data_IF_753117993479
#
_entry.id   IF_753117993479
#
_cell.length_a   1.000
_cell.length_b   1.000
_cell.length_c   1.000
_cell.angle_alpha   90.00
_cell.angle_beta   90.00
_cell.angle_gamma   90.00
#
_symmetry.space_group_name_H-M   'P 1'
#
loop_
_entity.id
_entity.type
_entity.pdbx_description
1 polymer ?
#
# COMPACT_ATOMS: atom_id res chain seq x y z
N UNK A 1 22.31 -0.14 -9.93
CA UNK A 1 21.17 -0.75 -10.70
C UNK A 1 19.91 -0.55 -8.96
N UNK A 2 20.49 -1.20 -8.17
CA UNK A 2 19.51 -0.96 -6.99
C UNK A 2 18.57 -0.11 -6.69
N UNK A 3 19.79 1.20 -6.83
CA UNK A 3 19.04 2.45 -6.36
C UNK A 3 18.28 3.11 -7.85
N UNK A 4 18.72 2.62 -8.63
CA UNK A 4 17.69 3.25 -9.95
C UNK A 4 16.32 2.58 -10.14
N UNK A 5 16.24 1.32 -9.90
CA UNK A 5 15.11 0.77 -9.46
C UNK A 5 13.99 0.95 -8.09
N UNK A 6 14.74 1.28 -7.13
CA UNK A 6 13.73 1.73 -6.10
C UNK A 6 13.15 3.23 -6.51
N UNK A 7 14.22 3.87 -6.92
CA UNK A 7 13.52 5.45 -8.04
C UNK A 7 12.94 5.09 -8.66
N UNK A 8 12.33 4.06 -9.37
CA UNK A 8 11.48 3.91 -10.55
C UNK A 8 10.54 3.80 -10.03
N UNK A 9 10.21 2.49 -8.88
CA UNK A 9 9.03 2.39 -7.73
C UNK A 9 8.36 3.64 -7.26
N UNK A 10 9.60 4.29 -6.87
CA UNK A 10 9.20 5.40 -5.74
C UNK A 10 7.89 6.57 -6.58
N UNK A 11 8.83 6.65 -8.15
CA UNK A 11 8.60 7.79 -9.41
C UNK A 11 6.92 7.50 -9.59
N UNK A 12 6.68 6.06 -9.78
CA UNK A 12 5.50 5.52 -10.08
C UNK A 12 4.54 5.30 -8.83
N UNK A 13 4.64 5.69 -7.71
CA UNK A 13 3.67 5.74 -6.72
C UNK A 13 3.52 7.05 -6.62
N UNK A 14 4.92 8.04 -6.74
CA UNK A 14 4.40 9.29 -6.61
C UNK A 14 3.59 10.16 -7.83
N UNK A 15 3.82 9.28 -8.88
CA UNK A 15 2.51 9.71 -10.04
C UNK A 15 1.02 9.13 -9.57
N UNK A 16 0.70 8.31 -8.72
CA UNK A 16 -0.55 7.85 -8.07
C UNK A 16 -1.24 7.99 -7.76
N UNK A 17 -1.85 9.23 -8.36
CA UNK A 17 -3.48 9.83 -7.11
C UNK A 17 -4.31 8.86 -6.32
N UNK A 18 -4.80 7.50 -6.79
CA UNK A 18 -4.82 6.32 -6.12
C UNK A 18 -4.16 5.84 -5.05
N UNK A 19 -3.00 5.70 -5.05
CA UNK A 19 -1.73 5.60 -4.14
C UNK A 19 -1.88 6.57 -2.85
N UNK A 20 -1.87 7.84 -3.33
CA UNK A 20 -1.69 9.33 -2.18
C UNK A 20 -3.10 9.01 -1.52
N UNK A 21 -4.24 9.02 -2.31
CA UNK A 21 -5.55 9.32 -1.79
C UNK A 21 -5.43 7.85 -0.76
N UNK A 22 -5.41 6.56 -1.09
CA UNK A 22 -5.23 5.79 -0.30
C UNK A 22 -4.06 5.51 1.11
N UNK A 23 -2.87 6.03 1.00
CA UNK A 23 -1.94 5.71 1.72
C UNK A 23 -1.86 6.98 2.83
N UNK A 24 -1.68 8.30 2.13
CA UNK A 24 -1.55 9.16 2.84
C UNK A 24 -0.33 9.79 2.80
N UNK A 25 0.97 9.31 2.05
CA UNK A 25 2.18 9.16 2.49
C UNK A 25 2.52 10.00 3.34
N UNK A 26 3.29 10.37 4.69
CA UNK A 26 4.19 11.24 5.15
C UNK A 26 5.06 10.39 4.65
N UNK A 27 5.83 9.38 4.86
CA UNK A 27 7.76 8.83 4.72
C UNK A 27 7.13 7.61 3.69
N UNK A 28 7.75 7.25 2.66
CA UNK A 28 7.75 5.84 1.95
C UNK A 28 9.13 5.34 2.21
N UNK A 29 9.73 4.00 2.52
CA UNK A 29 11.13 3.90 2.88
C UNK A 29 11.24 3.34 1.57
N UNK A 30 13.02 2.96 1.42
CA UNK A 30 13.27 2.37 0.24
C UNK A 30 12.72 0.94 -0.14
N UNK A 31 12.14 0.97 -1.44
CA UNK A 31 11.93 -0.07 -2.19
C UNK A 31 12.68 -1.35 -1.68
N UNK A 32 12.47 -2.25 -1.31
CA UNK A 32 13.08 -3.97 -1.18
C UNK A 32 12.46 -4.61 -2.78
N UNK A 33 13.32 -5.66 -2.90
CA UNK A 33 13.30 -6.41 -3.90
C UNK A 33 13.38 -7.86 -3.44
N UNK A 34 12.41 -8.93 -3.48
CA UNK A 34 12.65 -10.56 -3.53
C UNK A 34 11.89 -10.86 -4.62
N UNK A 35 12.34 -12.27 -4.42
CA UNK A 35 12.04 -13.38 -5.55
C UNK A 35 12.03 -14.57 -4.36
N UNK A 36 10.80 -15.44 -5.23
CA UNK A 36 10.56 -16.57 -4.14
C UNK A 36 10.23 -17.82 -5.79
N UNK A 37 11.49 -18.73 -5.81
CA UNK A 37 10.93 -19.65 -6.59
C UNK A 37 11.30 -21.66 -5.74
N UNK A 38 11.26 -22.43 -6.38
CA UNK A 38 11.46 -24.08 -5.70
C UNK A 38 10.96 -24.28 -4.40
N UNK A 39 9.66 -23.39 -4.26
CA UNK A 39 8.81 -23.91 -2.77
C UNK A 39 9.56 -23.10 -1.58
N UNK A 40 10.58 -21.90 -1.78
CA UNK A 40 10.34 -21.06 -1.23
C UNK A 40 9.19 -20.42 -0.72
N UNK A 41 9.24 -19.66 0.47
CA UNK A 41 8.31 -19.50 1.07
C UNK A 41 8.44 -18.39 2.01
N UNK A 42 7.55 -17.24 2.64
CA UNK A 42 7.58 -16.42 4.15
C UNK A 42 6.52 -16.85 4.68
N UNK A 43 7.08 -17.58 6.14
CA UNK A 43 5.88 -17.73 6.66
C UNK A 43 4.98 -16.68 7.31
N UNK A 44 3.91 -17.42 8.47
CA UNK A 44 3.47 -16.44 8.88
C UNK A 44 4.21 -15.34 10.02
N UNK A 45 3.75 -14.13 9.89
CA UNK A 45 4.13 -12.76 10.52
C UNK A 45 3.69 -11.63 10.93
N UNK A 46 4.15 -10.74 11.56
CA UNK A 46 3.56 -9.22 11.44
C UNK A 46 5.19 -8.58 11.08
N UNK A 47 4.89 -7.06 10.53
CA UNK A 47 5.57 -6.55 10.10
C UNK A 47 6.04 -5.78 11.56
N UNK A 48 7.65 -5.53 11.71
CA UNK A 48 8.43 -4.41 12.96
C UNK A 48 7.46 -2.95 12.75
N UNK A 49 7.15 -2.66 13.75
CA UNK A 49 6.03 -1.81 14.21
C UNK A 49 7.04 -0.21 13.85
N UNK A 50 7.93 -0.42 14.08
CA UNK A 50 9.10 0.79 13.59
C UNK A 50 10.52 0.17 12.93
N UNK A 51 11.15 1.01 12.24
CA UNK A 51 11.87 0.70 11.72
C UNK A 51 12.63 2.05 10.96
N UNK A 52 13.75 1.62 10.75
CA UNK A 52 15.18 2.80 10.45
C UNK A 52 15.35 3.26 9.32
N UNK A 53 15.40 4.56 8.95
CA UNK A 53 15.47 5.14 7.29
C UNK A 53 16.75 4.90 7.22
N UNK A 54 17.01 5.20 5.48
CA UNK A 54 18.48 4.69 5.15
C UNK A 54 19.16 6.06 5.37
N UNK A 55 18.33 7.69 5.57
CA UNK A 55 18.62 8.61 5.46
C UNK A 55 18.71 9.34 6.81
N UNK A 56 18.62 8.17 8.34
CA UNK A 56 18.60 8.18 9.38
C UNK A 56 17.20 8.70 9.76
N UNK A 57 16.79 8.30 10.94
CA UNK A 57 15.72 8.62 11.50
C UNK A 57 15.18 7.24 11.71
N UNK A 58 13.41 7.27 12.12
CA UNK A 58 12.53 6.14 12.68
C UNK A 58 11.20 6.07 12.01
N UNK A 59 10.60 5.09 11.10
CA UNK A 59 9.37 5.67 10.47
C UNK A 59 8.54 4.27 11.00
N UNK A 60 7.46 4.82 11.55
CA UNK A 60 6.28 3.95 11.62
C UNK A 60 5.90 3.00 10.51
N UNK A 61 5.57 1.74 10.89
CA UNK A 61 5.06 1.00 9.74
C UNK A 61 3.26 1.20 9.43
N UNK A 62 2.60 1.98 9.33
CA UNK A 62 1.17 1.93 8.91
C UNK A 62 0.81 1.16 8.13
N UNK A 63 1.49 1.32 6.99
CA UNK A 63 1.02 0.18 6.03
C UNK A 63 2.00 -0.85 5.23
N UNK A 64 1.92 -1.53 4.70
CA UNK A 64 2.74 -2.57 4.22
C UNK A 64 2.06 -2.65 2.58
N UNK A 65 2.74 -2.45 1.38
CA UNK A 65 2.77 -2.60 0.09
C UNK A 65 3.62 -3.65 -1.09
N UNK A 66 3.19 -4.41 -1.52
CA UNK A 66 3.62 -5.25 -2.50
C UNK A 66 3.30 -5.01 -4.00
N UNK A 67 3.87 -4.61 -4.87
CA UNK A 67 4.07 -4.21 -6.01
C UNK A 67 4.48 -5.80 -6.95
N UNK A 68 3.89 -5.98 -7.51
CA UNK A 68 3.56 -7.55 -8.20
C UNK A 68 4.57 -7.10 -9.57
N UNK A 69 5.25 -7.97 -9.71
CA UNK A 69 6.83 -7.72 -10.84
C UNK A 69 6.48 -9.08 -12.10
N UNK A 70 6.08 -9.86 -11.80
CA UNK A 70 5.50 -11.67 -12.35
C UNK A 70 4.26 -11.69 -12.76
N UNK A 71 3.78 -12.17 -13.94
CA UNK A 71 2.65 -11.57 -14.04
C UNK A 71 1.54 -13.17 -13.16
N UNK A 72 0.63 -13.67 -12.66
CA UNK A 72 0.51 -14.10 -11.96
C UNK A 72 0.31 -15.69 -12.52
N UNK A 73 0.13 -16.15 -13.39
CA UNK A 73 0.16 -17.33 -14.52
C UNK A 73 1.79 -17.82 -14.54
N UNK A 74 2.53 -17.07 -14.78
CA UNK A 74 3.58 -17.25 -14.45
C UNK A 74 4.68 -18.20 -13.53
N UNK A 75 3.22 -18.37 -12.46
CA UNK A 75 4.07 -19.28 -11.44
C UNK A 75 3.21 -19.72 -10.61
N UNK A 76 3.10 -21.04 -10.61
CA UNK A 76 2.30 -22.18 -9.28
C UNK A 76 2.43 -21.80 -7.82
N UNK A 77 1.57 -21.15 -6.89
CA UNK A 77 1.53 -20.88 -5.39
C UNK A 77 1.73 -19.43 -5.45
N UNK A 78 3.03 -18.98 -4.27
CA UNK A 78 3.03 -17.32 -3.95
C UNK A 78 2.08 -16.53 -3.77
N UNK A 79 0.74 -16.89 -3.61
CA UNK A 79 -0.03 -16.22 -2.89
C UNK A 79 0.28 -15.12 -1.99
N UNK A 80 -0.01 -14.25 -1.78
CA UNK A 80 0.33 -13.03 -0.63
C UNK A 80 -1.29 -13.49 0.49
N UNK A 81 -0.68 -13.73 1.35
CA UNK A 81 -1.89 -14.34 2.17
C UNK A 81 -1.91 -13.44 3.31
N UNK A 82 -3.08 -12.20 3.74
CA UNK A 82 -3.08 -11.34 4.49
C UNK A 82 -4.65 -11.95 5.23
N UNK A 83 -4.05 -11.80 6.99
CA UNK A 83 -5.42 -11.69 7.76
C UNK A 83 -5.79 -10.50 8.62
N UNK A 84 -7.04 -10.77 8.01
CA UNK A 84 -7.98 -9.39 8.86
C UNK A 84 -8.90 -10.21 9.94
N UNK A 85 -9.76 -8.71 10.88
CA UNK A 85 -10.61 -9.41 11.73
C UNK A 85 -11.58 -10.06 11.01
N UNK A 86 -12.06 -10.48 9.79
CA UNK A 86 -13.17 -11.02 8.88
C UNK A 86 -12.53 -12.35 8.35
N UNK A 87 -11.20 -12.41 8.41
CA UNK A 87 -10.86 -13.72 8.10
C UNK A 87 -9.07 -13.94 6.92
N UNK A 88 -9.53 -14.80 6.52
CA UNK A 88 -7.83 -14.75 5.25
C UNK A 88 -8.20 -13.93 3.74
N UNK A 89 -7.13 -13.36 3.43
CA UNK A 89 -7.77 -12.85 2.01
C UNK A 89 -6.15 -13.77 1.54
N UNK A 90 -6.01 -13.89 0.05
CA UNK A 90 -5.46 -14.24 -0.45
C UNK A 90 -5.34 -13.37 -1.84
N UNK A 91 -3.81 -12.81 -2.38
CA UNK A 91 -3.76 -12.22 -3.45
C UNK A 91 -2.91 -12.71 -4.09
N UNK A 92 -2.76 -12.54 -5.58
CA UNK A 92 -1.72 -12.65 -6.58
C UNK A 92 -2.41 -11.49 -7.98
N UNK A 93 -1.87 -10.54 -7.33
CA UNK A 93 -2.10 -9.52 -8.85
C UNK A 93 -1.13 -9.52 -10.03
N UNK A 94 -1.96 -8.95 -11.46
CA UNK A 94 -0.84 -8.84 -12.78
C UNK A 94 0.02 -8.04 -12.27
N UNK A 95 1.46 -8.10 -13.31
CA UNK A 95 2.49 -7.28 -13.22
C UNK A 95 2.24 -5.64 -13.20
N UNK A 96 2.71 -5.18 -12.04
CA UNK A 96 2.19 -3.51 -12.77
C UNK A 96 1.35 -3.47 -11.44
N UNK A 97 0.40 -4.57 -11.02
CA UNK A 97 -0.59 -4.19 -9.63
C UNK A 97 -0.05 -3.93 -8.57
N UNK A 98 -0.18 -3.56 -7.25
CA UNK A 98 -0.23 -3.08 -5.88
C UNK A 98 -1.09 -3.17 -5.00
N UNK A 99 -1.09 -4.47 -4.19
CA UNK A 99 -1.68 -4.01 -3.31
C UNK A 99 -1.01 -3.41 -1.80
N UNK A 100 -1.95 -2.72 -0.99
CA UNK A 100 -1.59 -2.09 0.16
C UNK A 100 -2.58 -2.89 1.00
N UNK A 101 -2.04 -2.42 2.60
CA UNK A 101 -2.51 -3.49 3.71
C UNK A 101 -1.82 -2.93 4.87
N UNK A 102 -2.88 -3.34 5.77
CA UNK A 102 -2.03 -2.81 7.11
C UNK A 102 -0.74 -3.81 8.04
N UNK A 103 0.36 -2.61 7.98
CA UNK A 103 1.54 -3.51 8.45
C UNK A 103 0.95 -4.27 9.67
N UNK A 104 0.00 -4.37 10.38
CA UNK A 104 -0.39 -4.84 11.61
C UNK A 104 -1.24 -6.51 11.17
N UNK A 105 -1.09 -6.13 10.26
CA UNK A 105 -1.90 -7.53 9.62
C UNK A 105 -1.01 -9.20 9.74
N UNK A 106 -1.06 -10.17 10.13
CA UNK A 106 -0.68 -11.39 10.08
C UNK A 106 -0.46 -11.60 8.76
N UNK A 107 0.68 -11.74 7.89
CA UNK A 107 0.91 -12.38 6.32
C UNK A 107 1.72 -13.29 6.35
N UNK A 108 1.58 -13.86 5.41
CA UNK A 108 2.73 -14.79 4.69
C UNK A 108 2.69 -14.61 2.94
N UNK A 109 3.89 -15.69 2.79
CA UNK A 109 3.54 -15.63 1.07
C UNK A 109 3.82 -17.52 1.15
N UNK A 110 2.90 -18.20 0.46
CA UNK A 110 2.59 -19.25 0.36
C UNK A 110 3.91 -19.83 -0.80
N UNK A 111 4.11 -21.43 -0.53
CA UNK A 111 5.21 -21.69 -1.56
C UNK A 111 5.26 -21.60 -3.04
N UNK A 112 6.25 -21.04 -3.40
CA UNK A 112 6.43 -20.78 -5.05
C UNK A 112 6.69 -22.64 -5.36
N UNK A 113 5.59 -23.40 -6.08
CA UNK A 113 6.16 -24.85 -6.17
C UNK A 113 6.53 -24.72 -8.02
N UNK A 114 5.91 -24.04 -8.56
CA UNK A 114 6.68 -23.82 -9.89
C UNK A 114 6.32 -22.20 -10.75
N UNK A 115 7.85 -22.18 -11.74
CA UNK A 115 7.71 -20.77 -11.77
C UNK A 115 9.01 -19.91 -11.07
N UNK A 116 9.01 -18.73 -10.84
CA UNK A 116 9.36 -17.69 -10.23
C UNK A 116 8.80 -16.47 -10.25
N UNK A 117 8.27 -15.68 -8.65
CA UNK A 117 7.79 -14.82 -8.25
C UNK A 117 8.82 -13.93 -7.92
N UNK A 118 8.69 -12.38 -8.55
CA UNK A 118 9.03 -11.31 -8.20
C UNK A 118 8.83 -10.18 -8.02
N UNK A 119 8.94 -9.72 -6.70
CA UNK A 119 8.32 -8.58 -6.67
C UNK A 119 8.74 -7.30 -5.54
N UNK A 120 8.78 -5.94 -5.74
CA UNK A 120 8.80 -5.06 -5.00
C UNK A 120 7.94 -4.72 -3.66
N UNK A 121 8.65 -4.74 -2.48
CA UNK A 121 7.21 -4.64 -1.18
C UNK A 121 8.07 -3.17 -0.10
N UNK A 122 7.54 -2.55 0.29
CA UNK A 122 7.94 -1.72 0.99
C UNK A 122 7.02 -1.09 2.18
N UNK A 123 6.67 -0.33 2.77
CA UNK A 123 5.89 0.44 3.71
C UNK A 123 5.58 1.90 4.12
N UNK A 124 5.12 2.28 4.29
CA UNK A 124 4.43 3.92 4.32
C UNK A 124 4.43 3.98 6.22
N UNK A 125 5.05 5.34 6.42
CA UNK A 125 4.17 5.62 7.41
C UNK A 125 3.02 6.95 6.80
N UNK A 126 2.11 6.58 7.18
CA UNK A 126 0.76 7.59 6.87
C UNK A 126 0.91 8.94 7.71
N UNK A 127 0.49 9.88 7.26
CA UNK A 127 -0.16 11.26 7.67
C UNK A 127 -1.28 10.92 9.02
N UNK A 128 -1.73 9.58 8.64
CA UNK A 128 -3.45 9.25 9.45
C UNK A 128 -2.87 8.06 10.07
N UNK A 129 -2.32 8.04 11.16
CA UNK A 129 -1.93 6.55 12.07
C UNK A 129 -2.86 6.01 12.16
N UNK A 130 -4.36 6.12 12.17
CA UNK A 130 -5.18 5.10 12.47
C UNK A 130 -6.22 4.87 10.79
N UNK A 131 -6.41 3.14 10.93
CA UNK A 131 -6.54 3.09 9.40
C UNK A 131 -7.98 3.05 9.08
N UNK A 132 -8.96 3.02 10.43
CA UNK A 132 -10.35 3.99 10.00
C UNK A 132 -10.34 5.08 9.63
N UNK A 133 -9.73 5.82 10.38
CA UNK A 133 -9.67 7.55 9.59
C UNK A 133 -9.31 7.90 8.32
N UNK A 134 -8.21 6.86 8.00
CA UNK A 134 -7.69 6.86 6.65
C UNK A 134 -8.64 6.46 5.52
N UNK A 135 -8.80 4.98 6.09
CA UNK A 135 -10.16 4.58 5.13
C UNK A 135 -11.62 5.47 5.13
N UNK A 136 -12.23 6.28 6.08
CA UNK A 136 -13.13 7.42 6.23
C UNK A 136 -12.67 8.37 4.90
N UNK A 137 -11.43 9.22 5.16
CA UNK A 137 -10.78 9.70 4.18
C UNK A 137 -10.67 10.23 2.70
N UNK A 138 -10.72 8.15 2.55
CA UNK A 138 -10.61 7.43 1.18
C UNK A 138 -11.73 7.26 0.39
N UNK A 139 -12.88 6.78 1.74
CA UNK A 139 -14.07 6.75 0.87
C UNK A 139 -14.37 8.06 0.29
N UNK A 140 -14.32 9.26 1.52
CA UNK A 140 -15.16 10.71 1.31
C UNK A 140 -14.55 11.11 0.16
N UNK A 141 -12.95 11.55 0.13
CA UNK A 141 -12.52 12.10 -1.21
C UNK A 141 -12.89 10.98 -2.79
N UNK A 142 -13.33 9.38 -2.31
CA UNK A 142 -13.49 8.83 -3.98
C UNK A 142 -14.99 9.11 -4.03
N UNK A 143 -15.62 9.48 -3.24
CA UNK A 143 -17.34 9.84 -3.39
C UNK A 143 -17.54 10.96 -3.43
N UNK A 144 -16.62 12.29 -3.39
CA UNK A 144 -16.30 13.97 -3.56
C UNK A 144 -16.25 13.60 -5.29
N UNK A 145 -15.13 12.44 -5.49
CA UNK A 145 -14.36 12.88 -6.90
C UNK A 145 -15.56 12.32 -8.17
N UNK A 146 -16.47 11.13 -7.26
CA UNK A 146 -17.79 10.43 -8.16
C UNK A 146 -18.57 11.42 -8.17
N UNK A 147 -19.35 12.40 -7.13
CA UNK A 147 -20.02 13.31 -7.83
C UNK A 147 -19.77 14.19 -8.61
N UNK A 148 -18.59 14.91 -8.45
CA UNK A 148 -17.89 15.99 -9.13
C UNK A 148 -17.99 15.54 -10.62
N UNK A 149 -17.72 14.39 -10.99
CA UNK A 149 -17.50 13.60 -12.55
C UNK A 149 -19.26 13.16 -13.32
N UNK A 150 -20.11 13.12 -12.22
CA UNK A 150 -21.15 12.92 -12.63
C UNK A 150 -22.45 14.24 -12.78
N UNK A 151 -21.98 15.42 -11.78
CA UNK A 151 -22.73 16.87 -11.47
C UNK A 151 -22.17 17.53 -11.69
N UNK A 152 -21.26 17.69 -11.87
CA UNK A 152 -20.10 18.56 -12.66
C UNK A 152 -19.72 19.42 -10.79
N UNK A 153 -18.93 20.54 -11.19
CA UNK A 153 -18.75 21.68 -9.42
C UNK A 153 -20.12 21.90 -9.13
N UNK A 154 -20.22 22.22 -7.94
CA UNK A 154 -21.48 22.97 -7.04
C UNK A 154 -20.91 22.95 -5.54
N UNK A 155 -21.57 23.91 -5.12
CA UNK A 155 -21.35 24.53 -3.83
C UNK A 155 -21.53 23.23 -2.47
N UNK A 156 -22.27 22.52 -3.17
CA UNK A 156 -22.03 20.79 -1.87
C UNK A 156 -20.97 20.03 -2.07
N UNK A 157 -20.61 20.19 -3.38
CA UNK A 157 -18.88 19.52 -3.41
C UNK A 157 -17.65 20.26 -3.07
N UNK A 158 -17.87 21.76 -2.77
CA UNK A 158 -17.18 22.46 -2.37
C UNK A 158 -16.96 22.30 -0.73
N UNK A 159 -18.41 22.49 -0.38
CA UNK A 159 -18.75 21.89 1.25
C UNK A 159 -17.55 20.48 1.44
N UNK A 160 -18.14 19.59 0.98
CA UNK A 160 -17.18 18.31 0.88
C UNK A 160 -15.89 18.35 0.80
N UNK A 161 -15.87 18.71 -0.53
CA UNK A 161 -13.91 19.14 -0.39
C UNK A 161 -13.55 20.01 1.14
N UNK A 162 -13.87 20.54 1.07
CA UNK A 162 -13.86 21.70 2.54
C UNK A 162 -13.57 20.79 4.03
N UNK A 163 -14.93 19.87 3.91
CA UNK A 163 -14.79 18.96 5.36
C UNK A 163 -13.62 17.99 4.65
N UNK A 164 -13.48 17.45 4.37
CA UNK A 164 -12.20 16.60 3.80
C UNK A 164 -11.02 17.13 3.95
N UNK A 165 -10.74 18.57 3.13
CA UNK A 165 -9.48 19.32 3.70
C UNK A 165 -9.28 19.39 5.31
N UNK A 166 -10.55 19.96 6.10
CA UNK A 166 -10.83 19.36 7.52
C UNK A 166 -10.21 18.73 8.54
N UNK A 167 -10.70 17.55 8.14
CA UNK A 167 -10.39 16.31 8.37
C UNK A 167 -8.79 16.00 8.26
N UNK A 168 -8.53 15.96 7.13
CA UNK A 168 -7.34 15.78 7.13
C UNK A 168 -6.43 16.82 8.11
N UNK A 169 -6.82 17.73 7.89
CA UNK A 169 -5.76 18.86 8.75
C UNK A 169 -5.65 18.27 10.24
N UNK A 170 -7.25 18.25 11.06
CA UNK A 170 -7.39 17.49 12.13
C UNK A 170 -6.48 15.90 12.55
N UNK A 171 -6.58 15.42 11.47
CA UNK A 171 -6.09 13.89 11.96
C UNK A 171 -4.81 13.46 11.24
N UNK A 172 -3.76 14.32 10.62
CA UNK A 172 -2.37 14.55 10.41
C UNK A 172 -1.65 14.61 11.16
N UNK A 173 -0.79 13.52 11.33
CA UNK A 173 0.68 13.76 11.96
C UNK A 173 2.12 13.95 11.51
N UNK A 174 2.05 15.18 10.81
CA UNK A 174 3.36 15.63 10.00
C UNK A 174 4.94 16.04 10.80
#
# INVERSE_FOLDING_TARGET
LYGELQGNVLAALNRSSLFFAAALPKAISSPLFNRYQQSETYGFHVDGAVRSQAQGGWMRTDLSATLFLSPPESYEGGELVVNDTYGQHSVKLPAGDLVLYPSSSLHCVTPVTSGVRVSSFLWVQSMIRDDKRRSMLFELDGNIQKLKSRHGESDEVLSLLNLYHNLLREWSEI
#
